data_IF_088571755720
#
_entry.id   IF_088571755720
#
_cell.length_a   1.000
_cell.length_b   1.000
_cell.length_c   1.000
_cell.angle_alpha   90.00
_cell.angle_beta   90.00
_cell.angle_gamma   90.00
#
_symmetry.space_group_name_H-M   'P 1'
#
loop_
_entity.id
_entity.type
_entity.pdbx_description
1 polymer ?
#
# COMPACT_ATOMS: atom_id res chain seq x y z
N UNK A 1 9.22 2.24 -2.64
CA UNK A 1 8.16 2.11 -1.15
C UNK A 1 7.33 2.87 -1.27
N UNK A 2 6.79 3.86 -2.06
CA UNK A 2 5.46 4.23 -2.44
C UNK A 2 4.65 3.60 -3.48
N UNK A 3 5.07 3.42 -4.51
CA UNK A 3 4.66 2.26 -5.53
C UNK A 3 4.17 0.97 -4.88
N UNK A 4 4.88 0.76 -4.50
CA UNK A 4 4.82 -1.00 -3.80
C UNK A 4 3.73 -0.75 -2.60
N UNK A 5 3.49 0.54 -1.17
CA UNK A 5 2.21 0.45 -0.87
C UNK A 5 0.98 0.77 -1.95
N UNK A 6 1.29 1.29 -2.70
CA UNK A 6 0.07 1.37 -3.68
C UNK A 6 -0.30 0.11 -4.12
N UNK A 7 0.51 -0.80 -4.87
CA UNK A 7 0.09 -2.10 -5.58
C UNK A 7 -0.23 -2.82 -4.56
N UNK A 8 0.31 -2.70 -2.73
CA UNK A 8 -0.52 -3.98 -1.91
C UNK A 8 -1.57 -3.11 -1.49
N UNK A 9 -1.77 -1.67 -1.36
CA UNK A 9 -3.55 -1.82 -1.26
C UNK A 9 -4.48 -1.89 -2.36
N UNK A 10 -3.92 -1.96 -3.92
CA UNK A 10 -4.87 -2.00 -4.45
C UNK A 10 -5.18 -3.87 -4.44
N UNK A 11 -4.10 -4.66 -4.41
CA UNK A 11 -4.08 -6.32 -4.16
C UNK A 11 -5.42 -6.30 -3.20
N UNK A 12 -5.04 -5.63 -1.92
CA UNK A 12 -6.29 -5.96 -0.75
C UNK A 12 -7.56 -5.43 -1.12
N UNK A 13 -8.11 -4.38 -1.53
CA UNK A 13 -9.05 -3.54 -1.95
C UNK A 13 -9.84 -3.72 -2.81
N UNK A 14 -9.50 -4.72 -3.90
CA UNK A 14 -10.56 -5.07 -4.89
C UNK A 14 -10.46 -6.60 -4.97
N UNK A 15 -11.63 -7.12 -4.88
CA UNK A 15 -11.93 -8.46 -5.52
C UNK A 15 -11.85 -9.24 -6.32
N UNK A 16 -11.75 -8.47 -7.21
CA UNK A 16 -11.10 -8.79 -8.81
C UNK A 16 -9.90 -9.70 -8.75
N UNK A 17 -10.26 -11.42 -9.45
CA UNK A 17 -9.03 -12.22 -8.95
C UNK A 17 -7.75 -11.57 -10.06
N UNK A 18 -7.97 -11.09 -11.32
CA UNK A 18 -7.16 -10.62 -12.04
C UNK A 18 -6.56 -9.09 -11.54
N UNK A 19 -7.06 -8.35 -11.01
CA UNK A 19 -6.89 -7.17 -10.29
C UNK A 19 -5.72 -7.30 -9.20
N UNK A 20 -6.16 -8.49 -7.93
CA UNK A 20 -5.25 -9.06 -7.34
C UNK A 20 -4.01 -9.97 -7.89
N UNK A 21 -4.20 -10.91 -8.68
CA UNK A 21 -2.55 -11.00 -9.46
C UNK A 21 -2.32 -9.98 -9.75
N UNK A 22 -2.23 -9.35 -10.59
CA UNK A 22 -1.52 -8.46 -11.47
C UNK A 22 -0.78 -7.19 -10.32
N UNK A 23 -1.62 -6.63 -9.82
CA UNK A 23 -0.94 -5.59 -8.40
C UNK A 23 -0.19 -6.22 -7.42
N UNK A 24 -0.22 -7.43 -7.02
CA UNK A 24 0.33 -8.91 -5.62
C UNK A 24 1.64 -8.99 -7.05
N UNK A 25 1.78 -8.71 -8.11
CA UNK A 25 3.17 -8.89 -8.66
C UNK A 25 3.65 -8.02 -8.87
N UNK A 26 3.15 -7.01 -9.30
CA UNK A 26 3.66 -5.24 -9.12
C UNK A 26 4.28 -5.13 -7.99
N UNK A 27 3.93 -5.61 -6.44
CA UNK A 27 4.13 -5.48 -5.14
C UNK A 27 5.52 -5.86 -5.35
N UNK A 28 5.52 -7.25 -5.43
CA UNK A 28 7.23 -8.28 -5.67
C UNK A 28 8.26 -7.85 -6.59
N UNK A 29 7.94 -6.71 -7.12
CA UNK A 29 8.99 -6.25 -8.02
C UNK A 29 9.39 -5.50 -7.15
N UNK A 30 8.63 -4.78 -6.90
CA UNK A 30 8.77 -3.42 -5.86
C UNK A 30 9.56 -3.36 -4.50
N UNK A 31 9.30 -4.96 -4.06
CA UNK A 31 10.08 -5.77 -2.83
C UNK A 31 11.39 -5.87 -3.06
N UNK A 32 12.04 -6.46 -4.38
CA UNK A 32 12.95 -7.74 -5.01
C UNK A 32 13.84 -6.74 -5.48
N UNK A 33 13.25 -5.32 -5.59
CA UNK A 33 14.14 -4.22 -6.09
C UNK A 33 14.62 -2.72 -4.75
N UNK A 34 13.60 -3.38 -4.07
CA UNK A 34 13.54 -2.18 -2.80
C UNK A 34 14.83 -2.33 -1.99
N UNK A 35 15.31 -1.10 -1.04
CA UNK A 35 16.29 -1.30 -0.32
C UNK A 35 15.46 -1.04 1.20
N UNK A 36 14.99 -1.50 1.66
CA UNK A 36 14.13 -1.22 2.76
C UNK A 36 13.49 -2.72 3.46
N UNK A 37 13.74 -2.85 4.75
CA UNK A 37 13.39 -4.43 5.72
C UNK A 37 12.18 -4.41 5.65
N UNK A 38 12.15 -5.60 6.80
CA UNK A 38 10.93 -6.52 6.01
C UNK A 38 9.93 -5.44 6.82
N UNK A 39 10.53 -5.23 8.47
CA UNK A 39 9.93 -4.16 9.18
C UNK A 39 9.20 -3.18 8.36
N UNK A 40 9.76 -2.56 7.62
CA UNK A 40 9.45 -1.51 6.87
C UNK A 40 8.38 -2.04 5.50
N UNK A 41 8.29 -2.81 5.27
CA UNK A 41 7.15 -3.86 4.66
C UNK A 41 5.78 -3.93 5.24
N UNK A 42 5.96 -4.63 6.66
CA UNK A 42 4.73 -5.25 7.49
C UNK A 42 4.01 -3.77 7.83
N UNK A 43 4.99 -2.87 8.28
CA UNK A 43 4.56 -1.50 8.40
C UNK A 43 3.50 -0.55 7.22
N UNK A 44 3.87 -0.85 6.32
CA UNK A 44 2.65 -0.35 5.07
C UNK A 44 2.17 -1.73 4.53
N UNK A 45 1.70 -2.98 4.69
CA UNK A 45 1.16 -3.39 4.66
C UNK A 45 0.21 -3.10 5.91
N UNK A 46 0.29 -3.01 6.64
CA UNK A 46 -0.44 -2.54 8.03
C UNK A 46 -1.52 -1.33 7.86
N UNK A 47 -1.02 -0.23 7.07
CA UNK A 47 -1.09 1.13 6.78
C UNK A 47 -2.27 0.89 5.59
N UNK A 48 -1.99 0.18 4.88
CA UNK A 48 -2.38 -0.22 3.60
C UNK A 48 -4.22 -0.79 4.19
N UNK A 49 -4.11 -1.25 4.97
CA UNK A 49 -5.21 -2.04 5.64
C UNK A 49 -6.11 -1.17 6.18
N UNK A 50 -5.46 -0.36 6.94
CA UNK A 50 -6.26 1.45 7.89
C UNK A 50 -6.48 1.83 6.90
N UNK A 51 -6.05 2.32 5.84
CA UNK A 51 -6.87 2.85 4.68
C UNK A 51 -7.98 2.60 3.92
N UNK A 52 -7.68 1.19 3.61
CA UNK A 52 -9.02 0.22 2.62
C UNK A 52 -10.36 0.39 3.61
N UNK A 53 -9.70 0.07 5.55
CA UNK A 53 -11.24 0.17 6.10
C UNK A 53 -11.72 1.59 5.95
N UNK A 54 -11.53 2.93 6.02
CA UNK A 54 -11.84 3.72 5.73
C UNK A 54 -13.45 3.43 5.37
N UNK A 55 -14.56 4.03 6.00
CA UNK A 55 -15.57 4.45 5.27
C UNK A 55 -15.38 6.08 4.42
N UNK A 56 -15.63 5.56 2.94
CA UNK A 56 -15.57 7.27 2.32
C UNK A 56 -17.05 7.35 1.72
N UNK A 57 -17.47 8.34 1.72
CA UNK A 57 -19.28 9.05 1.45
C UNK A 57 -18.77 8.60 0.21
N UNK A 58 -19.98 8.59 -0.61
CA UNK A 58 -19.79 8.69 -2.48
C UNK A 58 -21.30 8.55 -3.06
N UNK A 59 -21.74 9.64 -4.16
CA UNK A 59 -22.47 9.81 -4.68
C UNK A 59 -22.74 8.49 -5.51
N UNK A 60 -21.88 7.81 -5.94
CA UNK A 60 -21.91 6.54 -6.83
C UNK A 60 -21.86 5.08 -5.73
N UNK A 61 -22.19 5.60 -4.99
CA UNK A 61 -22.19 4.02 -3.68
C UNK A 61 -21.23 3.03 -4.01
N UNK A 62 -20.09 3.73 -4.43
CA UNK A 62 -18.92 3.06 -4.66
C UNK A 62 -17.71 3.14 -3.92
N UNK A 63 -17.22 1.75 -3.15
CA UNK A 63 -16.92 1.95 -2.14
C UNK A 63 -15.18 2.75 -2.05
N UNK A 64 -15.12 3.65 -2.93
CA UNK A 64 -14.02 4.35 -3.56
C UNK A 64 -12.35 3.53 -2.63
N UNK A 65 -12.80 2.02 -3.45
CA UNK A 65 -11.10 1.79 -2.69
C UNK A 65 -9.57 2.27 -3.58
N UNK A 66 -10.13 2.65 -4.77
CA UNK A 66 -8.96 3.26 -6.14
C UNK A 66 -8.89 4.79 -4.86
N UNK A 67 -9.60 5.45 -4.27
CA UNK A 67 -9.08 6.95 -3.60
C UNK A 67 -8.62 6.69 -2.59
N UNK A 68 -9.21 5.74 -1.53
CA UNK A 68 -8.50 5.62 -0.18
C UNK A 68 -6.72 5.08 -0.76
N UNK A 69 -6.42 3.83 -1.55
CA UNK A 69 -5.42 3.76 -2.06
C UNK A 69 -4.37 4.84 -2.44
N UNK A 70 -5.11 5.85 -3.55
CA UNK A 70 -4.23 7.05 -3.60
C UNK A 70 -3.97 8.27 -2.57
N UNK A 71 -4.88 7.90 -1.31
CA UNK A 71 -4.91 8.75 -0.45
C UNK A 71 -3.53 8.32 0.59
N UNK A 72 -3.86 6.53 0.65
CA UNK A 72 -2.47 6.12 1.15
C UNK A 72 -0.83 6.58 0.55
N UNK A 73 -1.01 6.78 -0.93
CA UNK A 73 0.04 7.01 -1.52
C UNK A 73 0.62 8.50 -0.89
N UNK A 74 -0.39 9.25 -0.81
CA UNK A 74 0.01 10.74 -0.22
C UNK A 74 -0.10 10.76 0.98
N UNK A 75 0.05 9.71 2.18
CA UNK A 75 -0.25 10.39 3.20
C UNK A 75 1.14 10.24 3.86
N UNK A 76 1.01 11.34 5.14
CA UNK A 76 2.02 12.03 5.95
C UNK A 76 2.61 10.16 6.59
N UNK A 77 1.83 9.73 6.89
CA UNK A 77 2.36 8.38 7.84
C UNK A 77 2.96 7.18 6.94
N UNK A 78 2.43 7.52 5.23
CA UNK A 78 3.57 6.57 4.69
C UNK A 78 5.09 7.40 4.53
N UNK A 79 4.77 8.43 4.43
CA UNK A 79 5.68 9.32 4.10
C UNK A 79 6.75 9.18 5.67
N UNK A 80 6.55 9.04 6.73
CA UNK A 80 7.09 8.57 7.97
C UNK A 80 7.94 7.16 7.83
N UNK A 81 7.32 6.08 7.15
CA UNK A 81 7.44 5.00 7.28
C UNK A 81 8.79 4.99 6.46
N UNK A 82 8.46 5.70 5.10
CA UNK A 82 9.67 5.94 4.15
C UNK A 82 10.71 6.53 5.12
N UNK A 83 10.78 7.80 5.54
CA UNK A 83 12.15 8.33 6.29
C UNK A 83 12.19 7.08 7.15
N UNK A 84 11.58 6.61 8.02
CA UNK A 84 12.42 5.57 9.68
C UNK A 84 12.99 4.88 8.95
N UNK A 85 12.80 4.12 7.45
CA UNK A 85 13.29 2.94 7.09
C UNK A 85 14.62 3.17 6.08
N UNK A 86 14.81 4.34 5.12
CA UNK A 86 15.41 4.87 4.50
C UNK A 86 16.86 4.71 5.18
N UNK A 87 17.67 3.87 4.43
CA UNK A 87 19.03 2.97 4.72
C UNK A 87 19.32 2.48 5.84
N UNK A 88 18.02 1.86 6.49
CA UNK A 88 18.82 0.92 7.71
C UNK A 88 18.40 -0.76 6.93
N UNK A 89 19.55 -0.95 7.15
CA UNK A 89 19.07 -3.01 7.36
C UNK A 89 18.62 -3.76 8.53
N UNK A 90 17.89 -4.83 8.01
CA UNK A 90 16.97 -5.85 9.69
C UNK A 90 18.13 -5.59 10.60
N UNK A 91 18.84 -5.02 11.68
CA UNK A 91 19.65 -5.28 12.65
C UNK A 91 19.06 -6.39 13.58
#
# INVERSE_FOLDING_TARGET
MKNYALSVCVAKGYNSKQVKKDASATARGYLEFGNYSLAAHSAVIKLANEFIANKYSSQSREPMTLAKCIDLYHSAELESIVKQYKGKEDS
#
